data_IF_200111536954
#
_entry.id   IF_200111536954
#
_cell.length_a   1.000
_cell.length_b   1.000
_cell.length_c   1.000
_cell.angle_alpha   90.00
_cell.angle_beta   90.00
_cell.angle_gamma   90.00
#
_symmetry.space_group_name_H-M   'P 1'
#
loop_
_entity.id
_entity.type
_entity.pdbx_description
1 polymer ?
#
# COMPACT_ATOMS: atom_id res chain seq x y z
N UNK A 1 45.23 29.24 46.97
CA UNK A 1 46.47 28.62 46.73
C UNK A 1 47.20 28.63 48.07
N UNK A 2 48.02 27.45 48.37
CA UNK A 2 49.17 26.90 47.18
C UNK A 2 49.02 25.79 47.48
N UNK A 3 49.66 24.44 46.06
CA UNK A 3 50.82 24.42 45.94
C UNK A 3 50.98 23.01 45.91
N UNK A 4 51.71 22.59 44.77
CA UNK A 4 51.93 21.09 44.42
C UNK A 4 52.65 20.20 45.22
N UNK A 5 52.76 18.56 45.04
CA UNK A 5 54.03 17.43 44.78
C UNK A 5 53.64 16.06 44.22
N UNK A 6 54.36 16.40 43.76
CA UNK A 6 55.08 15.19 42.88
C UNK A 6 55.61 13.91 42.85
N UNK A 7 54.90 12.78 42.61
CA UNK A 7 55.37 11.58 42.71
C UNK A 7 54.50 10.18 42.34
N UNK A 8 54.66 9.20 41.30
CA UNK A 8 55.80 9.01 40.83
C UNK A 8 55.77 7.66 39.58
N UNK A 9 55.82 6.85 38.34
CA UNK A 9 55.95 6.37 38.18
C UNK A 9 56.18 5.00 38.03
N UNK A 10 55.31 4.01 38.14
CA UNK A 10 55.76 2.67 38.27
C UNK A 10 55.23 2.00 36.59
N UNK A 11 56.16 1.76 36.18
CA UNK A 11 55.82 0.96 34.73
C UNK A 11 55.52 -0.33 35.23
N UNK A 12 54.62 -1.24 34.64
CA UNK A 12 54.27 -2.39 34.27
C UNK A 12 54.35 -2.96 32.84
N UNK A 13 55.39 -3.08 32.61
CA UNK A 13 55.57 -4.25 31.44
C UNK A 13 54.68 -5.82 31.46
N UNK A 14 53.71 -5.82 30.81
CA UNK A 14 53.16 -7.28 30.85
C UNK A 14 53.66 -7.80 29.70
N UNK A 15 54.34 -8.55 29.40
CA UNK A 15 54.46 -9.72 28.52
C UNK A 15 53.27 -10.21 27.29
N UNK A 16 53.21 -9.91 26.34
CA UNK A 16 52.49 -10.60 25.44
C UNK A 16 52.70 -11.94 25.13
N UNK A 17 51.80 -12.75 25.64
CA UNK A 17 51.89 -14.57 24.84
C UNK A 17 51.77 -14.20 23.71
N UNK A 18 53.10 -14.67 22.29
CA UNK A 18 52.78 -14.98 20.94
C UNK A 18 51.54 -16.14 20.69
N UNK A 19 50.67 -15.77 20.33
CA UNK A 19 49.50 -17.20 19.90
C UNK A 19 49.67 -17.11 18.09
N UNK A 20 50.11 -17.86 17.86
CA UNK A 20 49.80 -18.85 16.49
C UNK A 20 48.56 -17.73 15.68
N UNK A 21 48.83 -17.61 14.62
CA UNK A 21 47.98 -17.47 13.73
C UNK A 21 47.06 -18.83 12.83
N UNK A 22 45.88 -18.92 13.22
CA UNK A 22 45.10 -20.30 12.47
C UNK A 22 44.25 -18.92 12.32
N UNK A 23 44.10 -19.04 10.75
CA UNK A 23 43.49 -18.90 9.68
C UNK A 23 42.03 -19.77 10.28
N UNK A 24 41.41 -18.93 10.59
CA UNK A 24 39.79 -19.53 10.46
C UNK A 24 38.99 -18.38 9.64
N UNK A 25 38.68 -18.76 8.26
CA UNK A 25 38.05 -18.02 7.66
C UNK A 25 36.56 -18.42 8.11
N UNK A 26 36.33 -17.06 9.40
CA UNK A 26 34.74 -16.80 9.61
C UNK A 26 34.03 -16.11 8.58
N UNK A 27 33.38 -17.26 7.87
CA UNK A 27 32.48 -17.12 6.96
C UNK A 27 31.44 -16.31 7.89
N UNK A 28 31.32 -14.81 7.88
CA UNK A 28 30.31 -13.95 8.28
C UNK A 28 29.05 -14.31 7.78
N UNK A 29 28.20 -14.88 8.02
CA UNK A 29 26.57 -14.74 8.08
C UNK A 29 26.38 -13.45 7.26
N UNK A 30 26.56 -13.79 5.69
CA UNK A 30 26.24 -11.94 4.88
C UNK A 30 24.70 -11.70 5.22
N UNK A 31 25.04 -10.92 6.57
CA UNK A 31 23.48 -9.92 6.76
C UNK A 31 22.83 -9.59 5.91
N UNK A 32 21.15 -9.74 5.33
CA UNK A 32 20.39 -9.61 4.49
C UNK A 32 20.55 -8.17 3.88
N UNK A 33 21.16 -7.86 2.16
CA UNK A 33 20.79 -6.98 1.43
C UNK A 33 19.66 -6.29 1.59
N UNK A 34 19.75 -4.96 2.27
CA UNK A 34 19.00 -4.35 1.96
C UNK A 34 18.56 -3.54 0.63
N UNK A 35 17.58 -3.85 -0.18
CA UNK A 35 16.87 -3.71 -1.21
C UNK A 35 15.99 -3.14 -1.45
N UNK A 36 15.83 -1.82 -2.25
CA UNK A 36 14.80 -1.24 -2.78
C UNK A 36 13.67 -2.32 -3.07
N UNK A 37 12.46 -2.15 -2.61
CA UNK A 37 10.97 -3.31 -2.87
C UNK A 37 11.06 -2.89 -4.29
N UNK A 38 10.19 -3.88 -5.12
CA UNK A 38 9.13 -3.60 -5.98
C UNK A 38 8.15 -2.37 -6.10
N UNK A 39 8.32 -1.43 -7.09
CA UNK A 39 7.11 -0.65 -7.12
C UNK A 39 5.93 -1.55 -7.50
N UNK A 40 4.44 -1.28 -7.37
CA UNK A 40 3.53 -1.88 -6.99
C UNK A 40 2.42 -1.23 -7.89
N UNK A 41 1.08 -1.65 -8.27
CA UNK A 41 0.09 -1.32 -9.12
C UNK A 41 -0.70 -0.58 -8.00
N UNK A 42 -1.19 0.73 -7.82
CA UNK A 42 -2.45 1.04 -7.10
C UNK A 42 -3.72 0.85 -8.09
N UNK A 43 -4.85 0.59 -6.86
CA UNK A 43 -6.12 0.42 -7.45
C UNK A 43 -6.94 1.42 -6.32
N UNK A 44 -7.72 1.94 -6.90
CA UNK A 44 -8.85 2.91 -5.89
C UNK A 44 -9.82 1.95 -6.31
N UNK A 45 -10.57 1.41 -4.67
CA UNK A 45 -11.72 1.63 -4.65
C UNK A 45 -12.72 2.76 -4.12
N UNK A 46 -13.85 3.09 -5.02
CA UNK A 46 -14.28 3.88 -4.86
C UNK A 46 -16.06 3.29 -4.56
N UNK A 47 -16.71 3.65 -3.77
CA UNK A 47 -17.80 3.56 -3.06
C UNK A 47 -18.90 4.86 -3.13
N UNK A 48 -19.33 5.05 -4.02
CA UNK A 48 -20.54 6.42 -3.98
C UNK A 48 -21.86 6.07 -4.21
N UNK A 49 -22.74 7.25 -4.27
CA UNK A 49 -24.23 7.42 -4.44
C UNK A 49 -24.35 6.62 -5.94
N UNK A 50 -24.00 6.68 -6.65
CA UNK A 50 -24.67 6.45 -8.12
C UNK A 50 -23.38 6.48 -8.85
N UNK A 51 -23.10 6.00 -10.22
CA UNK A 51 -22.58 5.72 -11.15
C UNK A 51 -22.04 6.98 -11.53
N UNK A 52 -22.44 8.44 -11.68
CA UNK A 52 -22.31 9.92 -12.01
C UNK A 52 -21.17 10.16 -11.42
N UNK A 53 -21.48 9.67 -9.53
CA UNK A 53 -20.66 10.03 -8.76
C UNK A 53 -19.07 9.55 -8.69
N UNK A 54 -19.13 8.21 -9.48
CA UNK A 54 -18.04 7.40 -9.40
C UNK A 54 -17.23 8.27 -11.00
N UNK A 55 -17.90 8.51 -11.74
CA UNK A 55 -17.34 9.34 -12.95
C UNK A 55 -16.76 10.52 -12.59
N UNK A 56 -17.55 11.50 -11.93
CA UNK A 56 -17.01 12.82 -11.28
C UNK A 56 -15.64 13.13 -10.83
N UNK A 57 -14.88 11.47 -9.96
CA UNK A 57 -14.00 11.37 -9.35
C UNK A 57 -12.98 10.90 -10.75
N UNK A 58 -13.21 10.34 -11.42
CA UNK A 58 -12.37 9.45 -12.55
C UNK A 58 -11.32 10.42 -13.18
N UNK A 59 -11.38 11.55 -13.77
CA UNK A 59 -10.34 12.62 -13.89
C UNK A 59 -9.77 13.36 -13.39
N UNK A 60 -10.08 13.25 -11.86
CA UNK A 60 -8.90 13.37 -11.03
C UNK A 60 -7.84 12.27 -10.19
N UNK A 61 -8.33 10.99 -10.55
CA UNK A 61 -7.65 9.83 -10.34
C UNK A 61 -6.60 9.94 -11.65
N UNK A 62 -7.48 9.67 -12.67
CA UNK A 62 -6.56 9.85 -14.35
C UNK A 62 -5.42 10.83 -14.24
N UNK A 63 -5.77 11.92 -13.25
CA UNK A 63 -4.75 13.27 -13.77
C UNK A 63 -3.09 12.97 -12.75
N UNK A 64 -3.66 12.35 -11.54
CA UNK A 64 -2.58 11.98 -10.61
C UNK A 64 -1.63 10.54 -11.11
N UNK A 65 -2.44 9.67 -11.39
CA UNK A 65 -2.08 8.21 -11.65
C UNK A 65 -1.64 7.84 -12.87
N UNK A 66 -2.19 8.99 -13.96
CA UNK A 66 -2.02 8.57 -15.31
C UNK A 66 -2.94 7.98 -15.94
N UNK A 67 -2.99 7.09 -17.33
CA UNK A 67 -3.99 6.28 -17.89
C UNK A 67 -4.21 4.76 -16.94
N UNK A 68 -5.45 4.76 -17.17
CA UNK A 68 -5.87 3.80 -16.13
C UNK A 68 -5.84 1.99 -16.94
N UNK A 69 -5.57 1.01 -16.40
CA UNK A 69 -5.47 -0.01 -16.76
C UNK A 69 -6.67 -1.23 -16.97
N UNK A 70 -6.62 -1.43 -16.13
CA UNK A 70 -7.87 -2.04 -15.74
C UNK A 70 -8.88 -1.46 -14.88
N UNK A 71 -10.59 -1.53 -15.20
CA UNK A 71 -11.57 -0.78 -14.43
C UNK A 71 -12.16 -2.20 -13.84
N UNK A 72 -13.08 -2.22 -13.06
CA UNK A 72 -14.82 -2.59 -12.09
C UNK A 72 -15.49 -1.77 -12.50
N UNK A 73 -15.72 -1.59 -13.87
CA UNK A 73 -17.42 -0.81 -13.77
C UNK A 73 -18.30 -1.02 -12.59
N UNK A 74 -19.08 0.56 -12.04
CA UNK A 74 -20.28 0.70 -11.03
C UNK A 74 -20.54 -0.53 -10.72
N UNK A 75 -20.82 -0.84 -9.66
CA UNK A 75 -22.09 -2.05 -9.50
C UNK A 75 -22.94 -1.86 -7.85
N UNK A 76 -23.98 -2.49 -7.77
CA UNK A 76 -24.49 -2.17 -6.71
C UNK A 76 -23.97 -3.11 -5.22
N UNK A 77 -23.82 -1.87 -4.81
CA UNK A 77 -23.18 -2.70 -3.38
C UNK A 77 -23.95 -2.26 -2.29
N UNK A 78 -24.41 -4.15 -1.32
CA UNK A 78 -25.44 -4.65 -1.04
C UNK A 78 -24.69 -5.22 0.51
N UNK A 79 -23.23 -5.27 0.78
CA UNK A 79 -22.51 -5.90 1.62
C UNK A 79 -22.90 -5.10 3.49
N UNK A 80 -23.03 -4.26 3.45
CA UNK A 80 -23.30 -3.28 4.73
C UNK A 80 -24.36 -1.78 4.51
N UNK A 81 -25.44 -1.56 5.71
CA UNK A 81 -25.91 -0.46 5.76
C UNK A 81 -25.18 0.61 6.55
N UNK A 82 -23.54 0.53 6.89
CA UNK A 82 -22.93 1.47 7.46
C UNK A 82 -22.66 2.82 6.97
N UNK A 83 -22.93 3.31 5.11
CA UNK A 83 -22.87 4.01 4.65
C UNK A 83 -24.49 4.55 4.27
N UNK A 84 -25.84 4.57 5.23
CA UNK A 84 -26.74 4.22 4.04
C UNK A 84 -27.20 5.89 4.78
N UNK A 85 -26.32 6.70 5.99
CA UNK A 85 -26.43 8.06 6.15
C UNK A 85 -25.68 8.46 5.20
N UNK A 86 -24.55 8.48 4.98
CA UNK A 86 -23.24 9.25 4.70
C UNK A 86 -23.50 9.53 2.72
N UNK A 87 -24.06 8.16 2.22
CA UNK A 87 -23.65 7.80 0.72
C UNK A 87 -25.08 7.87 0.07
N UNK A 88 -25.99 7.17 1.23
CA UNK A 88 -27.29 7.15 0.42
C UNK A 88 -27.69 5.43 0.38
N UNK A 89 -28.72 4.90 0.26
CA UNK A 89 -29.50 3.56 0.38
C UNK A 89 -29.36 2.63 -0.62
N UNK A 90 -28.76 3.06 -1.74
CA UNK A 90 -27.92 2.04 -2.55
C UNK A 90 -26.97 2.18 -3.37
N UNK A 91 -25.55 2.51 -2.13
CA UNK A 91 -24.95 2.91 -2.81
C UNK A 91 -23.87 2.01 -3.91
N UNK A 92 -23.02 2.58 -5.07
CA UNK A 92 -22.02 1.48 -5.66
C UNK A 92 -20.61 1.57 -5.39
N UNK A 93 -20.77 0.35 -5.96
CA UNK A 93 -18.96 0.19 -5.78
C UNK A 93 -18.35 0.17 -7.47
N UNK A 94 -17.10 0.93 -7.53
CA UNK A 94 -16.43 0.83 -8.73
C UNK A 94 -14.41 0.45 -8.25
N UNK A 95 -14.20 -0.20 -9.08
CA UNK A 95 -12.66 0.31 -9.43
C UNK A 95 -11.60 0.31 -10.11
N UNK A 96 -10.58 1.04 -10.19
CA UNK A 96 -9.98 1.62 -10.92
C UNK A 96 -8.39 1.89 -10.33
N UNK A 97 -7.54 0.91 -11.84
CA UNK A 97 -5.96 0.39 -11.58
C UNK A 97 -5.69 1.00 -12.80
N UNK A 98 -4.00 1.17 -12.32
CA UNK A 98 -3.42 2.65 -13.00
C UNK A 98 -2.38 1.98 -14.04
N UNK A 99 -1.69 2.34 -15.18
CA UNK A 99 -0.65 1.50 -15.51
C UNK A 99 0.86 2.00 -15.13
N UNK A 100 0.81 3.39 -14.34
CA UNK A 100 1.67 3.72 -13.91
C UNK A 100 2.28 2.76 -12.60
N UNK A 101 3.53 2.72 -12.11
CA UNK A 101 3.52 1.54 -11.31
C UNK A 101 4.30 2.75 -10.11
N UNK A 102 4.11 2.32 -9.07
CA UNK A 102 4.44 3.53 -7.97
C UNK A 102 5.70 2.53 -6.72
N UNK A 103 6.14 3.57 -6.14
CA UNK A 103 6.83 3.23 -4.95
C UNK A 103 6.02 2.85 -3.61
N UNK A 104 6.21 1.85 -2.82
CA UNK A 104 5.15 1.78 -1.61
C UNK A 104 4.44 2.52 -1.19
N UNK A 105 5.81 3.40 -0.46
CA UNK A 105 5.41 4.52 0.60
C UNK A 105 4.55 5.54 0.19
N UNK A 106 4.66 5.88 -1.39
CA UNK A 106 3.70 6.72 -1.56
C UNK A 106 2.29 6.13 -1.27
N UNK A 107 1.66 5.29 -1.31
CA UNK A 107 0.64 4.95 -0.29
C UNK A 107 -0.01 5.55 0.67
N UNK A 108 1.01 6.28 1.62
CA UNK A 108 0.47 7.66 2.51
C UNK A 108 0.27 8.67 1.72
N UNK A 109 0.94 9.27 1.06
CA UNK A 109 0.83 10.37 0.30
C UNK A 109 -0.41 10.22 -0.28
N UNK A 110 -0.82 9.18 -0.94
CA UNK A 110 -2.05 8.67 -1.51
C UNK A 110 -3.48 8.96 -0.52
N UNK A 111 -2.83 8.40 0.29
CA UNK A 111 -4.36 8.25 1.07
C UNK A 111 -4.85 9.46 1.45
N UNK A 112 -4.19 10.44 2.03
CA UNK A 112 -3.71 11.85 2.54
C UNK A 112 -4.42 12.43 1.11
N UNK A 113 -4.47 12.60 0.44
CA UNK A 113 -4.69 13.02 -0.74
C UNK A 113 -6.31 12.54 -1.17
N UNK A 114 -6.22 11.25 -0.96
CA UNK A 114 -7.97 10.97 -1.18
C UNK A 114 -8.63 11.24 -0.28
N UNK A 115 -8.35 11.58 0.54
CA UNK A 115 -8.83 12.01 2.11
C UNK A 115 -9.31 13.57 1.78
N UNK A 116 -8.16 14.11 1.17
CA UNK A 116 -8.51 15.64 1.09
C UNK A 116 -9.79 15.77 -0.06
N UNK A 117 -9.63 14.90 -1.34
CA UNK A 117 -10.26 14.98 -2.66
C UNK A 117 -12.19 14.50 -1.54
N UNK A 118 -12.15 13.56 -1.12
CA UNK A 118 -13.25 13.33 -0.42
C UNK A 118 -14.19 14.70 0.58
N UNK A 119 -13.22 14.97 1.61
CA UNK A 119 -13.53 16.26 1.75
C UNK A 119 -14.49 17.68 0.85
N UNK A 120 -13.24 18.09 -0.25
CA UNK A 120 -13.97 18.94 -0.79
C UNK A 120 -15.14 18.32 -1.77
N UNK A 121 -15.38 17.12 -2.06
CA UNK A 121 -16.63 16.69 -2.60
C UNK A 121 -17.78 17.10 -1.41
N UNK A 122 -17.25 16.82 -0.27
CA UNK A 122 -17.99 17.30 0.77
C UNK A 122 -18.92 18.71 0.97
N UNK A 123 -17.76 19.61 0.66
CA UNK A 123 -18.20 21.00 0.86
C UNK A 123 -18.88 21.22 -0.51
N UNK A 124 -18.51 20.64 -1.42
CA UNK A 124 -19.23 21.15 -2.77
C UNK A 124 -20.93 20.66 -2.93
N UNK A 125 -20.99 18.89 -2.16
CA UNK A 125 -21.87 18.99 -2.26
C UNK A 125 -23.52 19.38 -1.39
N UNK A 126 -22.60 20.77 -0.77
CA UNK A 126 -22.96 21.01 0.88
C UNK A 126 -23.30 20.01 2.20
N UNK A 127 -22.92 18.98 1.97
CA UNK A 127 -23.01 17.97 3.19
C UNK A 127 -21.55 17.65 3.90
N UNK A 128 -21.06 18.92 4.78
CA UNK A 128 -19.83 19.01 5.68
C UNK A 128 -20.21 18.02 6.76
N UNK A 129 -19.31 17.03 7.05
CA UNK A 129 -19.12 16.15 7.41
C UNK A 129 -19.61 14.73 7.26
N UNK A 130 -20.57 14.94 5.90
CA UNK A 130 -20.42 13.41 5.73
C UNK A 130 -19.75 12.73 4.05
N UNK A 131 -19.53 11.74 4.24
CA UNK A 131 -18.98 11.45 2.83
C UNK A 131 -19.55 11.03 1.79
N UNK A 132 -19.63 11.38 0.90
CA UNK A 132 -20.34 11.35 -0.24
C UNK A 132 -20.02 10.42 -1.31
N UNK A 133 -18.62 10.52 -1.10
CA UNK A 133 -17.54 9.50 -1.60
C UNK A 133 -16.81 8.69 -0.75
N UNK A 134 -16.16 7.52 -0.63
CA UNK A 134 -15.13 6.74 0.07
C UNK A 134 -14.13 6.55 -0.83
N UNK A 135 -13.08 7.21 -1.09
CA UNK A 135 -12.16 6.54 -1.94
C UNK A 135 -10.86 5.80 -0.96
N UNK A 136 -10.86 4.41 -1.50
CA UNK A 136 -10.37 3.43 -0.44
C UNK A 136 -8.83 3.46 -1.54
N UNK A 137 -8.02 3.86 -1.26
CA UNK A 137 -6.48 3.52 -2.12
C UNK A 137 -5.81 2.40 -1.51
N UNK A 138 -5.68 1.12 -2.49
CA UNK A 138 -5.00 0.26 -2.37
C UNK A 138 -3.98 0.14 -3.47
N UNK A 139 -2.70 -0.89 -2.99
CA UNK A 139 -1.87 -1.24 -4.03
C UNK A 139 -1.52 -2.89 -4.23
N UNK A 140 -1.20 -3.47 -5.01
CA UNK A 140 -1.24 -4.74 -5.40
C UNK A 140 0.40 -5.08 -5.41
N UNK A 141 0.81 -6.21 -4.82
CA UNK A 141 2.40 -6.60 -5.10
C UNK A 141 1.75 -8.04 -6.28
N UNK A 142 2.68 -8.90 -6.26
CA UNK A 142 2.55 -10.22 -6.85
C UNK A 142 2.21 -11.29 -5.85
N UNK A 143 2.08 -10.87 -4.21
CA UNK A 143 1.92 -11.70 -3.32
C UNK A 143 0.76 -11.78 -2.26
N UNK A 144 0.44 -10.11 -2.79
CA UNK A 144 -0.56 -9.44 -1.70
C UNK A 144 -1.40 -8.58 -2.18
N UNK A 145 -2.49 -8.02 -1.78
CA UNK A 145 -3.23 -6.92 -1.86
C UNK A 145 -3.05 -6.24 -0.65
N UNK A 146 -3.19 -4.90 -0.81
CA UNK A 146 -3.52 -3.75 0.27
C UNK A 146 -3.94 -2.79 0.84
N UNK A 147 -4.87 -2.37 1.52
CA UNK A 147 -5.25 -1.09 1.48
C UNK A 147 -4.69 -0.42 2.68
N UNK A 148 -5.08 1.23 2.27
CA UNK A 148 -4.25 2.60 3.30
C UNK A 148 -5.83 2.49 4.56
N UNK A 149 -5.56 3.22 5.15
CA UNK A 149 -6.62 3.70 6.01
C UNK A 149 -6.00 4.41 6.96
N UNK A 150 -6.26 5.14 7.69
CA UNK A 150 -6.16 6.07 9.09
C UNK A 150 -6.82 5.22 10.20
N UNK A 151 -7.72 4.16 9.98
CA UNK A 151 -8.37 3.03 11.82
C UNK A 151 -6.82 2.78 12.14
N UNK A 152 -6.76 2.58 13.23
CA UNK A 152 -5.66 1.60 13.72
C UNK A 152 -6.67 0.28 14.12
N UNK A 153 -5.89 -0.92 14.20
CA UNK A 153 -6.43 -2.36 14.28
C UNK A 153 -5.74 -3.03 14.26
N UNK A 154 -5.57 -4.40 15.14
CA UNK A 154 -4.38 -5.13 15.32
C UNK A 154 -3.74 -5.73 14.36
N UNK A 155 -3.93 -5.99 12.99
CA UNK A 155 -3.48 -6.31 11.67
C UNK A 155 -2.49 -5.48 11.37
N UNK A 156 -3.16 -4.05 11.41
CA UNK A 156 -2.69 -2.71 10.56
C UNK A 156 -1.67 -2.45 11.05
N UNK A 157 -0.38 -2.13 10.00
CA UNK A 157 0.58 -2.06 10.43
C UNK A 157 0.92 -0.19 10.17
N UNK A 158 1.66 0.26 11.13
CA UNK A 158 1.52 1.96 10.67
C UNK A 158 2.32 2.17 10.04
N UNK A 159 2.38 3.00 8.87
CA UNK A 159 3.50 3.75 8.27
C UNK A 159 3.89 4.76 8.48
N UNK A 160 3.18 5.83 8.56
CA UNK A 160 3.47 7.39 9.02
C UNK A 160 2.55 8.27 8.97
N UNK A 161 2.91 9.24 9.09
CA UNK A 161 1.06 10.59 9.49
C UNK A 161 -0.40 10.14 9.61
N UNK A 162 0.16 9.46 10.28
CA UNK A 162 -1.25 8.75 11.50
C UNK A 162 -1.86 7.65 10.31
N UNK A 163 -1.26 7.41 8.56
CA UNK A 163 -1.74 6.27 7.82
C UNK A 163 -1.07 4.90 7.99
N UNK A 164 -1.90 3.62 8.23
CA UNK A 164 -1.87 2.69 8.01
C UNK A 164 -1.61 1.75 6.79
N UNK A 165 -1.36 0.30 6.69
CA UNK A 165 -1.61 -0.21 5.73
C UNK A 165 -2.31 -1.40 6.11
N UNK A 166 -2.70 -2.41 5.79
CA UNK A 166 -3.42 -3.41 6.02
C UNK A 166 -2.98 -4.85 4.88
N UNK A 167 -2.64 -5.97 4.93
CA UNK A 167 -3.13 -6.84 3.75
C UNK A 167 -4.31 -7.45 4.05
N UNK A 168 -4.84 -7.14 3.01
CA UNK A 168 -6.16 -7.90 2.40
C UNK A 168 -6.37 -8.89 1.93
N UNK A 169 -5.61 -9.20 1.27
CA UNK A 169 -5.75 -10.64 0.46
C UNK A 169 -4.00 -11.23 0.35
N UNK A 170 -4.04 -12.33 0.02
CA UNK A 170 -2.95 -12.61 -0.31
C UNK A 170 -3.12 -13.87 -1.36
N UNK A 171 -2.32 -13.74 -2.31
CA UNK A 171 -1.78 -14.91 -3.52
C UNK A 171 -1.55 -16.26 -3.21
N UNK A 172 -1.90 -17.51 -3.69
CA UNK A 172 -1.37 -18.77 -3.51
C UNK A 172 -2.29 -19.28 -4.26
N UNK A 173 -1.20 -20.66 -4.77
CA UNK A 173 -1.68 -21.66 -5.49
C UNK A 173 -2.98 -21.17 -7.03
N UNK A 174 -2.48 -19.78 -7.39
CA UNK A 174 -3.53 -19.63 -8.32
C UNK A 174 -4.32 -18.45 -8.25
N UNK A 175 -4.95 -18.32 -6.99
CA UNK A 175 -6.07 -17.37 -6.27
C UNK A 175 -5.72 -16.57 -5.32
N UNK A 176 -6.60 -15.76 -4.88
CA UNK A 176 -6.90 -14.83 -3.78
C UNK A 176 -7.28 -15.20 -2.48
N UNK A 177 -7.30 -15.42 -1.20
CA UNK A 177 -7.20 -15.97 0.12
C UNK A 177 -7.39 -14.50 0.69
N UNK A 178 -8.25 -14.87 1.91
CA UNK A 178 -8.85 -14.04 2.59
C UNK A 178 -7.81 -14.21 3.92
N UNK A 179 -7.65 -12.94 4.39
CA UNK A 179 -7.34 -13.37 6.03
C UNK A 179 -8.72 -12.89 7.20
N UNK A 180 -8.56 -13.59 8.49
CA UNK A 180 -9.97 -13.65 9.02
C UNK A 180 -10.56 -12.32 8.85
N UNK A 181 -9.70 -11.05 8.60
CA UNK A 181 -9.83 -9.57 8.98
C UNK A 181 -10.40 -9.45 7.71
N UNK A 182 -10.80 -10.06 6.48
CA UNK A 182 -10.85 -9.51 5.10
C UNK A 182 -12.02 -9.13 5.04
N UNK A 183 -12.25 -7.56 4.76
CA UNK A 183 -13.78 -7.43 4.18
C UNK A 183 -14.65 -8.16 3.96
N UNK A 184 -15.89 -8.76 3.86
CA UNK A 184 -16.27 -9.55 3.29
C UNK A 184 -16.93 -8.70 1.28
N UNK A 185 -16.92 -7.71 0.73
CA UNK A 185 -17.06 -7.49 -0.31
C UNK A 185 -15.64 -8.04 -1.14
N UNK A 186 -14.43 -7.64 -0.56
CA UNK A 186 -13.73 -8.28 -1.52
C UNK A 186 -12.85 -9.92 -0.76
N UNK A 187 -14.33 -10.41 -0.34
CA UNK A 187 -14.29 -11.64 -0.49
C UNK A 187 -15.23 -12.22 -1.43
N UNK A 188 -16.17 -11.49 -2.35
CA UNK A 188 -16.45 -11.64 -3.32
C UNK A 188 -16.06 -12.03 -4.57
N UNK A 189 -16.67 -12.70 -5.00
CA UNK A 189 -16.34 -13.49 -6.73
C UNK A 189 -15.99 -12.48 -7.54
N UNK A 190 -16.56 -11.18 -7.63
CA UNK A 190 -16.33 -10.49 -8.42
C UNK A 190 -15.79 -9.41 -8.17
N UNK A 191 -14.64 -9.27 -6.67
CA UNK A 191 -13.71 -8.49 -6.60
C UNK A 191 -12.31 -8.98 -6.80
N UNK A 192 -12.40 -10.54 -6.30
CA UNK A 192 -11.18 -11.58 -6.69
C UNK A 192 -11.15 -11.78 -7.80
N UNK A 193 -11.45 -11.79 -9.05
CA UNK A 193 -11.74 -11.91 -10.10
C UNK A 193 -11.21 -10.66 -10.89
N UNK A 194 -11.46 -9.56 -10.78
CA UNK A 194 -11.16 -8.11 -11.07
C UNK A 194 -9.54 -8.07 -10.20
N UNK A 195 -9.06 -8.30 -9.17
CA UNK A 195 -7.75 -8.13 -8.61
C UNK A 195 -6.82 -9.24 -8.98
N UNK A 196 -7.53 -10.46 -9.56
CA UNK A 196 -6.46 -11.42 -10.12
C UNK A 196 -6.03 -10.88 -11.48
N UNK A 197 -6.91 -10.58 -12.53
CA UNK A 197 -6.58 -10.04 -13.67
C UNK A 197 -5.84 -8.74 -13.59
N UNK A 198 -6.05 -7.20 -12.41
CA UNK A 198 -4.84 -6.71 -12.17
C UNK A 198 -3.37 -7.19 -11.83
N UNK A 199 -3.66 -8.64 -11.05
CA UNK A 199 -2.16 -8.88 -10.54
C UNK A 199 -1.68 -9.57 -11.67
N UNK A 200 -2.12 -10.19 -12.82
CA UNK A 200 -1.63 -11.14 -13.99
C UNK A 200 -1.31 -9.84 -14.85
N UNK A 201 -1.74 -8.48 -14.52
CA UNK A 201 -1.11 -7.32 -15.72
C UNK A 201 0.12 -6.88 -15.09
N UNK A 202 0.11 -6.53 -13.69
CA UNK A 202 1.07 -6.33 -12.79
C UNK A 202 2.11 -7.31 -13.23
N UNK A 203 2.00 -8.60 -12.62
CA UNK A 203 2.86 -9.65 -13.34
C UNK A 203 3.99 -9.23 -14.78
N UNK A 204 3.16 -8.88 -15.90
CA UNK A 204 3.38 -8.65 -16.80
C UNK A 204 4.42 -7.40 -16.99
N UNK A 205 3.83 -6.30 -16.51
CA UNK A 205 4.82 -5.17 -16.42
C UNK A 205 5.92 -5.41 -15.38
N UNK A 206 6.12 -6.14 -14.63
CA UNK A 206 7.11 -6.84 -13.61
C UNK A 206 8.37 -7.68 -14.85
N UNK A 207 7.52 -8.42 -15.60
CA UNK A 207 8.76 -9.36 -16.13
C UNK A 207 9.01 -8.64 -17.70
N UNK A 208 8.51 -7.89 -18.10
CA UNK A 208 8.83 -6.88 -19.44
C UNK A 208 9.16 -5.58 -18.91
N UNK A 209 8.81 -4.71 -18.31
CA UNK A 209 9.29 -3.54 -18.11
C UNK A 209 8.35 -2.65 -18.50
N UNK A 210 7.18 -3.12 -19.75
CA UNK A 210 6.48 -2.41 -20.14
C UNK A 210 4.92 -2.45 -19.78
N UNK A 211 3.98 -0.89 -20.18
CA UNK A 211 2.84 -0.92 -19.57
C UNK A 211 1.93 -2.20 -20.43
N UNK A 212 0.96 -2.42 -19.90
CA UNK A 212 0.09 -3.68 -20.22
C UNK A 212 -0.32 -3.51 -21.83
N UNK A 213 -0.86 -2.03 -21.95
CA UNK A 213 -1.48 -1.83 -22.94
C UNK A 213 -0.35 -2.03 -24.25
N UNK A 214 0.15 -2.26 -24.26
CA UNK A 214 1.57 -2.44 -25.07
C UNK A 214 1.80 -4.10 -25.24
N UNK A 215 0.96 -4.96 -24.49
CA UNK A 215 1.14 -6.29 -24.59
C UNK A 215 1.17 -7.09 -25.69
N UNK A 216 0.11 -6.46 -27.26
CA UNK A 216 -0.35 -6.93 -28.03
C UNK A 216 0.74 -6.30 -29.13
N UNK A 217 1.62 -5.37 -28.85
CA UNK A 217 2.12 -3.80 -30.48
C UNK A 217 3.61 -5.00 -30.16
N UNK A 218 3.28 -5.09 -31.19
CA UNK A 218 4.75 -5.86 -32.25
C UNK A 218 5.84 -4.98 -31.85
#
# INVERSE_FOLDING_TARGET
>A
MPSASVASAQKWVCKQPRFLALHTFTKFARMGEIRTPAKVKIIVGILAKDAESVEAVRGVLKSRFGEEDLNLEPFPFTFTNYYKEEIGEAPVRAFFSYENLVDRETIVDIKLWTNDIELEIAKANGTPGLRPVNLDPGYMTLGQFFLATTKDQRQRVYMQRGIFVEPTLYFQDGHFHAFDWTYRDYQSENYIKYLEEVRKRLAYQMTTGRPYSQRNKK
#
